data_IF_736665335887
#
_entry.id   IF_736665335887
#
_cell.length_a   1.000
_cell.length_b   1.000
_cell.length_c   1.000
_cell.angle_alpha   90.00
_cell.angle_beta   90.00
_cell.angle_gamma   90.00
#
_symmetry.space_group_name_H-M   'P 1'
#
loop_
_entity.id
_entity.type
_entity.pdbx_description
1 polymer ?
#
# COMPACT_ATOMS: atom_id res chain seq x y z
N UNK A 1 30.94 -28.32 18.82
CA UNK A 1 30.42 -28.00 20.06
C UNK A 1 28.93 -27.34 19.49
N UNK A 2 27.72 -27.99 19.36
CA UNK A 2 26.42 -27.58 18.70
C UNK A 2 25.50 -26.62 20.30
N UNK A 3 25.95 -25.25 19.85
CA UNK A 3 25.04 -24.19 21.04
C UNK A 3 23.86 -24.52 21.06
N UNK A 4 23.21 -25.17 22.25
CA UNK A 4 21.55 -24.88 22.78
C UNK A 4 21.06 -23.53 22.56
N UNK A 5 20.07 -23.55 21.47
CA UNK A 5 19.28 -22.23 21.90
C UNK A 5 18.11 -22.67 22.71
N UNK A 6 18.22 -21.61 23.73
CA UNK A 6 17.56 -21.94 24.80
C UNK A 6 16.09 -21.26 24.09
N UNK A 7 15.14 -21.72 23.85
CA UNK A 7 13.49 -21.46 23.49
C UNK A 7 13.38 -20.52 24.75
N UNK A 8 12.79 -19.20 24.70
CA UNK A 8 12.74 -18.45 25.45
C UNK A 8 11.32 -18.49 25.51
N UNK A 9 10.48 -18.92 26.44
CA UNK A 9 8.69 -18.69 26.60
C UNK A 9 8.50 -17.46 26.32
N UNK A 10 7.33 -17.31 25.52
CA UNK A 10 6.74 -16.02 24.89
C UNK A 10 6.04 -15.70 26.87
N UNK A 11 5.93 -16.37 27.86
CA UNK A 11 5.57 -15.73 28.92
C UNK A 11 6.91 -15.24 29.55
N UNK A 12 8.11 -15.43 29.21
CA UNK A 12 9.22 -15.10 29.69
C UNK A 12 9.73 -13.79 29.15
N UNK A 13 8.97 -13.59 27.85
CA UNK A 13 9.35 -12.06 27.31
C UNK A 13 8.50 -11.37 27.80
N UNK A 14 7.42 -11.74 28.25
CA UNK A 14 5.98 -10.59 28.56
C UNK A 14 6.26 -10.37 29.97
N UNK A 15 7.09 -11.36 30.72
CA UNK A 15 7.24 -10.55 32.42
C UNK A 15 8.31 -9.76 32.37
N UNK A 16 9.00 -9.07 31.63
CA UNK A 16 10.11 -8.02 31.46
C UNK A 16 9.45 -7.03 30.43
N UNK A 17 8.45 -6.81 30.14
CA UNK A 17 7.61 -5.89 29.38
C UNK A 17 7.05 -5.12 30.24
N UNK A 18 7.71 -3.72 30.97
CA UNK A 18 7.32 -2.29 31.61
C UNK A 18 6.22 -1.81 30.65
N UNK A 19 4.92 -1.98 31.44
CA UNK A 19 3.38 -1.15 30.88
C UNK A 19 3.59 -0.24 30.99
N UNK A 20 4.13 1.17 30.50
CA UNK A 20 4.50 2.38 30.60
C UNK A 20 3.06 2.98 30.94
N UNK A 21 2.51 2.29 31.88
CA UNK A 21 1.03 3.11 32.52
C UNK A 21 1.39 4.94 32.72
N UNK A 22 2.74 4.94 33.54
CA UNK A 22 3.01 6.44 34.07
C UNK A 22 3.17 7.27 32.97
N UNK A 23 3.35 6.91 31.70
CA UNK A 23 3.87 8.00 30.43
C UNK A 23 2.33 8.20 29.71
N UNK A 24 1.00 7.66 30.25
CA UNK A 24 0.00 8.27 29.69
C UNK A 24 -0.98 8.88 30.59
N UNK A 25 -1.20 10.33 30.69
CA UNK A 25 -1.74 11.14 31.46
C UNK A 25 -3.20 10.38 31.43
N UNK A 26 -4.33 10.48 32.63
CA UNK A 26 -5.70 10.03 32.02
C UNK A 26 -6.22 10.96 31.57
N UNK A 27 -6.05 12.15 31.53
CA UNK A 27 -6.47 13.38 30.64
C UNK A 27 -6.20 13.65 28.92
N UNK A 28 -5.30 12.58 28.96
CA UNK A 28 -4.79 12.27 27.38
C UNK A 28 -5.83 11.19 26.65
N UNK A 29 -5.81 10.27 27.80
CA UNK A 29 -7.12 9.27 27.13
C UNK A 29 -8.35 9.89 27.12
N UNK A 30 -9.22 10.74 28.12
CA UNK A 30 -10.27 11.54 28.02
C UNK A 30 -10.39 12.28 26.59
N UNK A 31 -9.27 13.10 26.43
CA UNK A 31 -9.24 14.13 25.77
C UNK A 31 -8.96 13.44 24.18
N UNK A 32 -8.27 11.90 23.86
CA UNK A 32 -8.77 11.04 23.08
C UNK A 32 -10.04 10.38 22.61
N UNK A 33 -10.61 10.29 23.42
CA UNK A 33 -11.87 9.86 23.64
C UNK A 33 -13.15 10.93 23.17
N UNK A 34 -12.87 12.00 24.06
CA UNK A 34 -14.02 13.40 23.71
C UNK A 34 -13.73 13.57 21.94
N UNK A 35 -12.43 13.63 21.57
CA UNK A 35 -12.29 13.57 20.09
C UNK A 35 -13.09 12.23 18.95
N UNK A 36 -12.76 11.11 19.33
CA UNK A 36 -13.54 10.14 18.97
C UNK A 36 -14.92 10.25 19.16
N UNK A 37 -15.09 10.46 20.58
CA UNK A 37 -16.79 10.86 20.08
C UNK A 37 -17.80 12.08 19.42
N UNK A 38 -17.09 13.09 19.67
CA UNK A 38 -16.96 14.03 18.42
C UNK A 38 -17.24 14.01 17.00
N UNK A 39 -16.06 12.73 16.68
CA UNK A 39 -15.96 12.50 14.81
C UNK A 39 -17.21 11.54 14.69
N UNK A 40 -17.95 11.07 15.64
CA UNK A 40 -18.56 10.08 15.20
C UNK A 40 -20.28 10.71 15.45
N UNK A 41 -20.46 12.25 15.95
CA UNK A 41 -21.41 12.74 16.07
C UNK A 41 -21.44 14.10 14.75
N UNK A 42 -20.31 13.98 14.16
CA UNK A 42 -20.17 15.05 12.75
C UNK A 42 -20.98 14.24 11.39
N UNK A 43 -21.46 13.16 11.72
CA UNK A 43 -21.90 12.56 10.03
C UNK A 43 -23.55 12.67 10.07
N UNK A 44 -23.75 13.62 10.32
CA UNK A 44 -25.36 13.94 9.49
C UNK A 44 -25.83 15.36 10.03
N UNK A 45 -26.26 15.77 8.89
CA UNK A 45 -26.73 17.06 8.17
C UNK A 45 -26.26 18.25 8.66
N UNK A 46 -26.31 18.92 7.53
CA UNK A 46 -25.67 20.25 7.98
C UNK A 46 -26.96 21.75 8.33
N UNK A 47 -26.55 22.36 9.25
CA UNK A 47 -26.96 23.80 9.26
C UNK A 47 -25.67 24.28 9.99
N UNK A 48 -25.80 26.02 9.57
CA UNK A 48 -24.90 26.64 10.03
C UNK A 48 -25.59 27.09 11.61
N UNK A 49 -24.80 27.56 12.24
CA UNK A 49 -25.02 29.22 12.47
C UNK A 49 -23.43 29.92 13.08
N UNK A 50 -23.20 30.99 13.25
CA UNK A 50 -21.68 31.68 13.57
C UNK A 50 -21.86 31.79 15.08
N UNK A 51 -20.82 31.84 16.09
CA UNK A 51 -21.24 33.03 16.11
C UNK A 51 -19.96 34.50 16.43
N UNK A 52 -20.41 35.93 16.89
CA UNK A 52 -19.75 36.72 16.64
C UNK A 52 -18.90 37.39 18.06
N UNK A 53 -17.51 37.49 17.37
CA UNK A 53 -17.28 38.69 17.28
C UNK A 53 -16.32 38.93 19.56
N UNK A 54 -15.36 39.11 19.69
CA UNK A 54 -14.52 39.95 20.21
C UNK A 54 -12.99 39.61 20.73
N UNK A 55 -11.77 40.58 19.92
CA UNK A 55 -11.83 41.97 19.24
C UNK A 55 -10.17 41.88 19.00
N UNK A 56 -9.77 42.98 18.66
CA UNK A 56 -8.45 43.18 17.80
C UNK A 56 -7.35 42.66 17.37
N UNK A 57 -7.17 42.88 16.13
CA UNK A 57 -6.10 43.67 15.63
C UNK A 57 -4.67 42.98 15.13
N UNK A 58 -4.30 42.23 14.54
CA UNK A 58 -2.87 43.01 13.57
C UNK A 58 -3.14 42.10 12.46
N UNK A 59 -3.01 42.78 11.66
CA UNK A 59 -2.99 42.29 10.00
C UNK A 59 -1.23 42.14 9.52
N UNK A 60 -1.16 41.06 9.30
CA UNK A 60 0.19 40.78 8.65
C UNK A 60 -0.28 39.95 7.81
N UNK A 61 -0.25 41.06 6.03
CA UNK A 61 -0.38 40.65 5.10
C UNK A 61 0.21 39.22 4.75
N UNK A 62 -0.52 38.28 4.17
CA UNK A 62 -0.02 36.83 3.99
C UNK A 62 0.37 37.02 2.18
N UNK A 63 1.54 36.50 2.24
CA UNK A 63 1.89 36.31 0.72
C UNK A 63 1.34 35.96 0.28
N UNK A 64 1.11 36.09 -1.42
CA UNK A 64 0.03 35.67 -2.70
C UNK A 64 0.48 34.26 -2.12
N UNK A 65 -1.07 33.36 -2.25
CA UNK A 65 -0.80 31.56 -2.42
C UNK A 65 -0.49 31.34 -3.85
N UNK A 66 0.56 30.85 -3.94
CA UNK A 66 0.66 30.01 -5.33
C UNK A 66 -0.52 29.21 -6.15
N UNK A 67 -0.92 29.56 -7.06
CA UNK A 67 -2.06 29.04 -7.74
C UNK A 67 -2.14 28.09 -8.46
N UNK A 68 -0.71 27.61 -8.33
CA UNK A 68 -0.16 26.17 -8.64
C UNK A 68 -0.07 25.02 -7.03
N UNK A 69 -0.34 25.40 -6.03
CA UNK A 69 -0.50 24.55 -4.99
C UNK A 69 -1.60 24.09 -5.22
N UNK A 70 -1.60 22.58 -5.41
CA UNK A 70 -2.59 21.55 -5.32
C UNK A 70 -3.28 21.76 -3.80
N UNK A 71 -4.61 21.96 -3.25
CA UNK A 71 -4.27 21.85 -1.52
C UNK A 71 -3.67 20.27 -1.29
N UNK A 72 -2.69 20.40 -0.47
CA UNK A 72 -2.41 19.11 -0.06
C UNK A 72 -3.41 18.25 1.15
N UNK A 73 -3.95 17.33 0.28
CA UNK A 73 -5.58 16.59 1.54
C UNK A 73 -4.95 15.99 2.69
N UNK A 74 -5.67 16.55 3.21
CA UNK A 74 -5.53 16.35 4.92
C UNK A 74 -6.30 15.24 5.09
N UNK A 75 -5.15 14.05 5.46
CA UNK A 75 -6.26 12.59 6.24
C UNK A 75 -5.42 12.98 7.73
N UNK A 76 -7.03 12.86 8.07
CA UNK A 76 -7.18 12.91 9.68
C UNK A 76 -6.21 12.04 11.25
N UNK A 77 -5.71 11.07 9.97
CA UNK A 77 -4.52 9.99 10.58
C UNK A 77 -3.88 9.59 9.52
N UNK A 78 -2.46 9.19 10.52
CA UNK A 78 -1.16 8.33 9.64
C UNK A 78 -2.05 7.13 8.82
N UNK A 79 -2.84 6.34 9.33
CA UNK A 79 -3.06 5.16 8.73
C UNK A 79 -3.76 5.52 7.39
N UNK A 80 -5.00 6.60 7.44
CA UNK A 80 -6.11 7.31 6.20
C UNK A 80 -4.96 7.66 5.55
N UNK A 81 -3.86 8.49 5.55
CA UNK A 81 -3.09 8.89 4.66
C UNK A 81 -2.32 7.35 3.85
N UNK A 82 -2.01 6.59 4.71
CA UNK A 82 -1.14 5.43 4.33
C UNK A 82 -2.05 4.33 3.66
N UNK A 83 -3.66 4.79 3.72
CA UNK A 83 -4.27 3.73 3.21
C UNK A 83 -4.57 4.15 1.72
N UNK A 84 -4.75 5.63 1.72
CA UNK A 84 -4.57 6.62 -0.25
C UNK A 84 -3.38 6.13 -0.81
N UNK A 85 -2.40 6.78 0.17
CA UNK A 85 -1.02 6.05 -1.03
C UNK A 85 -0.47 4.86 -1.04
N UNK A 86 -1.13 3.94 -0.15
CA UNK A 86 -1.30 2.41 -0.89
C UNK A 86 -2.12 1.93 -2.27
N UNK A 87 -3.26 2.43 -1.87
CA UNK A 87 -4.04 2.62 -3.37
C UNK A 87 -3.71 3.80 -4.43
N UNK A 88 -3.02 4.69 -4.40
CA UNK A 88 -2.31 5.11 -5.41
C UNK A 88 -1.41 4.60 -5.68
N UNK A 89 -0.09 4.08 -5.41
CA UNK A 89 0.69 3.22 -5.24
C UNK A 89 0.52 1.89 -6.14
N UNK A 90 -0.50 1.46 -5.68
CA UNK A 90 -1.10 -0.02 -6.23
C UNK A 90 -1.45 1.03 -8.12
N UNK A 91 -2.25 2.12 -7.66
CA UNK A 91 -2.83 2.01 -9.13
C UNK A 91 -1.66 2.56 -10.30
N UNK A 92 -0.80 3.07 -9.60
CA UNK A 92 0.50 3.62 -10.09
C UNK A 92 0.98 2.05 -11.25
N UNK A 93 1.50 1.38 -9.59
CA UNK A 93 2.14 -0.07 -10.89
C UNK A 93 1.37 -0.58 -11.70
N UNK A 94 -0.15 -0.71 -11.36
CA UNK A 94 -0.90 -1.51 -12.74
C UNK A 94 -0.89 -0.59 -13.92
N UNK A 95 -0.65 0.81 -14.14
CA UNK A 95 -0.59 1.85 -14.72
C UNK A 95 0.30 1.93 -15.70
N UNK A 96 2.14 0.89 -15.14
CA UNK A 96 3.05 1.37 -15.41
C UNK A 96 3.20 0.34 -16.78
N UNK A 97 4.07 1.22 -18.16
CA UNK A 97 3.36 0.11 -19.35
C UNK A 97 3.93 -1.14 -19.45
N UNK A 98 4.80 -1.45 -18.69
CA UNK A 98 5.90 -2.70 -18.70
C UNK A 98 5.27 -4.00 -17.64
N UNK A 99 3.75 -3.34 -16.84
CA UNK A 99 2.89 -4.47 -16.16
C UNK A 99 2.45 -5.60 -16.86
N UNK A 100 2.51 -5.35 -18.05
CA UNK A 100 1.50 -6.84 -18.33
C UNK A 100 2.81 -7.87 -18.97
N UNK A 101 3.89 -7.15 -19.27
CA UNK A 101 5.19 -7.63 -19.96
C UNK A 101 5.72 -8.49 -18.43
N UNK A 102 5.13 -7.97 -17.47
CA UNK A 102 6.20 -8.43 -16.32
C UNK A 102 5.00 -9.30 -15.33
N UNK A 103 3.52 -9.05 -15.54
CA UNK A 103 2.99 -10.32 -15.34
C UNK A 103 3.05 -11.80 -16.39
N UNK A 104 3.66 -11.63 -17.37
CA UNK A 104 3.08 -12.45 -18.22
C UNK A 104 5.00 -13.26 -17.82
N UNK A 105 5.62 -12.51 -17.78
CA UNK A 105 6.96 -13.14 -16.70
C UNK A 105 7.15 -14.04 -15.84
N UNK A 106 6.28 -13.79 -15.06
CA UNK A 106 5.80 -14.14 -13.70
C UNK A 106 5.33 -15.93 -14.01
N UNK A 107 4.61 -16.05 -14.85
CA UNK A 107 4.64 -16.80 -14.88
C UNK A 107 4.52 -17.58 -16.36
N UNK A 108 5.70 -17.26 -17.43
CA UNK A 108 6.51 -18.15 -18.19
C UNK A 108 7.24 -18.85 -17.82
N UNK A 109 8.39 -17.99 -16.89
CA UNK A 109 9.50 -18.39 -16.39
C UNK A 109 9.78 -18.42 -15.15
N UNK A 110 9.41 -19.87 -14.67
CA UNK A 110 8.52 -20.55 -12.93
C UNK A 110 9.80 -20.87 -12.45
N UNK A 111 10.98 -20.86 -13.23
CA UNK A 111 12.66 -21.11 -13.22
C UNK A 111 13.21 -19.92 -12.31
N UNK A 112 12.80 -18.62 -12.73
CA UNK A 112 13.21 -17.28 -12.07
C UNK A 112 12.46 -16.63 -11.51
N UNK A 113 13.10 -16.21 -10.49
CA UNK A 113 12.38 -15.10 -9.50
C UNK A 113 12.34 -13.95 -10.42
N UNK A 114 10.62 -13.78 -10.32
CA UNK A 114 10.21 -12.43 -11.45
C UNK A 114 9.71 -11.55 -9.87
N UNK A 115 9.86 -10.75 -9.27
CA UNK A 115 9.81 -9.78 -8.11
C UNK A 115 8.82 -8.80 -8.63
N UNK A 116 9.33 -7.99 -10.43
CA UNK A 116 8.16 -7.15 -11.01
C UNK A 116 6.76 -7.63 -11.37
N UNK A 117 6.66 -9.05 -11.67
CA UNK A 117 5.48 -9.56 -12.23
C UNK A 117 5.06 -10.07 -11.09
N UNK A 118 5.28 -10.34 -9.96
CA UNK A 118 4.88 -10.63 -8.34
C UNK A 118 3.99 -9.38 -7.55
N UNK A 119 5.13 -8.30 -8.12
CA UNK A 119 4.14 -6.67 -7.52
C UNK A 119 2.89 -6.59 -8.16
N UNK A 120 2.84 -6.84 -9.76
CA UNK A 120 1.89 -6.33 -10.30
C UNK A 120 0.71 -7.21 -9.75
N UNK A 121 1.00 -8.81 -9.65
CA UNK A 121 0.04 -9.66 -9.36
C UNK A 121 -0.77 -9.32 -7.80
N UNK A 122 0.11 -8.90 -6.76
CA UNK A 122 -0.05 -8.47 -5.64
C UNK A 122 -1.23 -7.56 -5.79
N UNK A 123 -0.86 -5.99 -6.30
CA UNK A 123 -1.63 -4.90 -6.86
C UNK A 123 -2.85 -5.23 -7.39
N UNK A 124 -3.31 -6.42 -8.14
CA UNK A 124 -4.46 -6.97 -8.72
C UNK A 124 -5.07 -7.35 -8.13
N UNK A 125 -4.80 -8.08 -6.77
CA UNK A 125 -5.18 -8.73 -5.70
C UNK A 125 -5.67 -7.69 -4.68
N UNK A 126 -4.81 -6.64 -4.49
CA UNK A 126 -5.47 -5.92 -3.19
C UNK A 126 -6.28 -4.97 -4.28
N UNK A 127 -6.36 -4.95 -5.66
CA UNK A 127 -7.48 -3.92 -6.07
C UNK A 127 -8.59 -4.84 -5.90
N UNK A 128 -8.68 -6.47 -6.01
CA UNK A 128 -9.84 -7.24 -5.71
C UNK A 128 -10.10 -7.28 -4.29
N UNK A 129 -9.27 -7.32 -3.48
CA UNK A 129 -10.05 -7.25 -2.10
C UNK A 129 -8.94 -8.81 -1.39
N UNK A 130 -8.62 -9.07 -1.92
CA UNK A 130 -7.86 -10.49 -2.02
C UNK A 130 -6.74 -9.72 -1.20
N UNK A 131 -6.58 -9.06 0.41
CA UNK A 131 -5.64 -8.52 1.36
C UNK A 131 -4.49 -9.45 2.03
N UNK A 132 -5.15 -10.64 2.19
CA UNK A 132 -3.84 -11.42 2.59
C UNK A 132 -3.29 -12.01 1.31
N UNK A 133 -3.70 -12.26 0.59
CA UNK A 133 -3.09 -13.16 -0.67
C UNK A 133 -2.19 -11.72 -1.32
N UNK A 134 -2.83 -10.64 -1.58
CA UNK A 134 -1.84 -9.47 -1.95
C UNK A 134 -0.74 -9.23 -0.83
N UNK A 135 -0.99 -9.29 0.61
CA UNK A 135 0.09 -8.78 1.20
C UNK A 135 1.17 -9.98 1.35
N UNK A 136 0.78 -11.58 1.13
CA UNK A 136 1.73 -12.45 0.64
C UNK A 136 2.52 -12.54 -0.41
N UNK A 137 1.84 -12.21 -1.83
CA UNK A 137 2.86 -11.91 -3.25
C UNK A 137 3.81 -10.64 -2.77
N UNK A 138 3.03 -9.28 -2.57
CA UNK A 138 4.14 -8.61 -1.86
C UNK A 138 5.50 -8.72 -1.04
N UNK A 139 5.10 -9.47 -0.02
CA UNK A 139 6.38 -10.14 0.76
C UNK A 139 7.15 -10.81 -0.19
N UNK A 140 6.95 -11.47 -1.28
CA UNK A 140 7.60 -12.92 -2.10
C UNK A 140 7.92 -11.87 -2.97
N UNK A 141 7.30 -10.64 -3.49
CA UNK A 141 8.19 -9.65 -4.47
C UNK A 141 9.11 -8.85 -3.79
N UNK A 142 9.45 -8.69 -2.62
CA UNK A 142 10.03 -7.84 -1.97
C UNK A 142 11.17 -8.73 -1.26
N UNK A 143 11.01 -10.26 -1.15
CA UNK A 143 12.37 -10.63 -1.02
C UNK A 143 13.18 -11.18 -2.20
N UNK A 144 12.08 -11.35 -3.54
CA UNK A 144 13.07 -11.31 -4.46
C UNK A 144 13.52 -10.04 -5.05
N UNK A 145 13.49 -9.10 -4.20
CA UNK A 145 14.35 -7.99 -4.13
C UNK A 145 13.25 -6.50 -4.91
N UNK A 146 11.64 -6.57 -5.40
CA UNK A 146 11.13 -5.45 -5.48
C UNK A 146 11.44 -4.43 -4.24
N UNK A 147 11.90 -3.18 -4.42
CA UNK A 147 11.75 -2.12 -3.61
C UNK A 147 10.19 -1.16 -3.62
N UNK A 148 9.27 -1.44 -4.59
CA UNK A 148 8.51 -0.94 -4.72
C UNK A 148 7.26 -1.86 -3.84
N UNK A 149 7.65 -3.53 -4.14
CA UNK A 149 7.18 -4.24 -3.18
C UNK A 149 6.80 -3.62 -1.03
N UNK A 150 8.36 -3.52 -0.97
CA UNK A 150 8.89 -3.35 0.07
C UNK A 150 8.21 -2.17 0.74
N UNK A 151 7.67 -0.96 -0.66
CA UNK A 151 6.97 -0.03 -0.22
C UNK A 151 5.67 0.17 0.18
N UNK A 152 4.65 -1.30 -0.55
CA UNK A 152 3.48 -1.20 -0.81
C UNK A 152 3.27 -1.86 0.79
N UNK A 153 4.28 -3.11 1.30
CA UNK A 153 3.71 -3.01 2.76
C UNK A 153 4.35 -2.52 3.65
N UNK A 154 5.03 -1.18 3.51
CA UNK A 154 5.04 -0.47 4.80
C UNK A 154 4.03 0.26 4.52
N UNK A 155 3.36 0.69 3.44
CA UNK A 155 2.13 1.20 3.51
C UNK A 155 0.86 0.58 4.09
N UNK A 156 0.65 -0.91 3.73
CA UNK A 156 -0.07 -1.98 4.69
C UNK A 156 0.08 -2.02 5.77
N UNK A 157 1.33 -2.08 6.49
CA UNK A 157 1.17 -1.78 8.15
C UNK A 157 1.17 -0.66 8.56
N UNK A 158 1.37 -0.12 7.99
CA UNK A 158 0.77 1.55 8.38
C UNK A 158 -0.24 1.66 8.48
N UNK A 159 -1.30 1.70 7.08
CA UNK A 159 -2.76 1.27 7.63
C UNK A 159 -3.46 0.58 8.61
N UNK A 160 -2.64 -0.15 8.63
CA UNK A 160 -3.15 -1.10 10.00
C UNK A 160 -2.70 -0.95 11.53
N UNK A 161 -1.92 0.26 11.27
CA UNK A 161 -1.34 0.53 12.69
C UNK A 161 -0.09 -0.19 13.25
N UNK A 162 0.12 -0.88 12.35
CA UNK A 162 1.60 -1.73 12.69
C UNK A 162 2.86 -1.05 12.19
N UNK A 163 3.04 -0.33 12.90
CA UNK A 163 4.38 0.93 12.93
C UNK A 163 5.57 0.42 12.82
N UNK A 164 6.21 -0.73 13.80
CA UNK A 164 7.04 -1.63 14.01
C UNK A 164 7.32 -2.24 12.49
N UNK A 165 6.31 -3.21 12.01
CA UNK A 165 6.59 -3.79 10.67
C UNK A 165 6.63 -3.12 9.59
N UNK A 166 5.97 -1.76 9.28
CA UNK A 166 5.70 -0.90 8.65
C UNK A 166 7.62 -0.14 8.74
N UNK A 167 8.07 -0.03 9.98
CA UNK A 167 9.37 0.62 9.79
C UNK A 167 10.78 -0.54 8.95
N UNK A 168 10.23 -1.38 9.53
CA UNK A 168 11.01 -2.76 9.05
C UNK A 168 10.67 -2.74 7.27
N UNK A 169 9.91 -2.80 6.78
CA UNK A 169 9.85 -2.31 5.46
C UNK A 169 10.00 -1.32 4.66
N UNK A 170 10.13 -0.42 5.53
CA UNK A 170 10.20 0.84 4.91
C UNK A 170 12.00 1.30 4.90
N UNK A 171 12.74 0.47 5.70
CA UNK A 171 14.09 0.28 5.60
C UNK A 171 14.78 -0.78 4.60
N UNK A 172 13.87 -1.43 4.83
CA UNK A 172 14.38 -3.02 3.66
C UNK A 172 14.09 -2.29 2.27
N UNK A 173 13.21 -1.20 1.94
CA UNK A 173 12.69 -0.47 0.72
C UNK A 173 13.92 0.54 -0.10
N UNK A 174 14.16 1.09 1.13
CA UNK A 174 15.50 2.33 1.34
C UNK A 174 16.56 1.11 1.10
N UNK A 175 16.86 0.06 1.40
CA UNK A 175 18.10 -0.89 1.33
C UNK A 175 18.34 -1.14 -0.11
N UNK A 176 17.15 -1.95 -0.46
CA UNK A 176 16.66 -2.34 -1.90
C UNK A 176 17.08 -0.82 -3.11
N UNK A 177 17.12 -0.22 -2.59
CA UNK A 177 16.93 1.33 -3.75
C UNK A 177 18.82 1.87 -3.62
N UNK A 178 19.49 1.54 -2.93
CA UNK A 178 20.78 1.56 -2.57
C UNK A 178 21.46 0.29 -3.36
N UNK A 179 21.03 -0.69 -2.93
CA UNK A 179 21.47 -1.40 -3.86
C UNK A 179 21.41 -1.49 -4.89
N UNK A 180 20.35 -1.24 -6.05
CA UNK A 180 19.80 -1.09 -7.13
C UNK A 180 20.95 0.27 -7.89
N UNK A 181 20.85 1.42 -6.95
CA UNK A 181 21.84 2.11 -7.48
C UNK A 181 23.72 1.50 -7.85
N UNK A 182 24.15 0.59 -6.61
CA UNK A 182 25.33 0.56 -6.50
C UNK A 182 25.69 -0.67 -7.66
N UNK A 183 24.70 -1.36 -8.09
CA UNK A 183 24.56 -2.63 -9.13
C UNK A 183 24.62 -1.54 -10.78
N UNK A 184 23.73 -0.70 -10.64
CA UNK A 184 23.89 0.48 -11.75
C UNK A 184 24.78 1.36 -12.50
N UNK A 185 26.15 0.35 -12.01
CA UNK A 185 27.09 1.31 -13.04
C UNK A 185 27.01 1.04 -14.53
N UNK A 186 27.15 2.51 -15.19
CA UNK A 186 26.46 2.58 -16.66
C UNK A 186 27.07 1.47 -17.77
N UNK A 187 26.31 0.66 -17.80
CA UNK A 187 26.69 -0.75 -18.83
C UNK A 187 25.67 0.02 -20.09
N UNK A 188 26.95 -0.01 -21.34
CA UNK A 188 26.36 0.49 -22.54
C UNK A 188 24.93 -0.55 -23.10
N UNK A 189 23.88 -0.34 -23.06
CA UNK A 189 22.97 -1.01 -23.94
C UNK A 189 21.51 -0.97 -22.76
N UNK A 190 20.76 0.06 -22.30
CA UNK A 190 19.47 -0.31 -21.14
C UNK A 190 18.13 -1.28 -23.09
N UNK A 191 18.03 -2.26 -22.71
CA UNK A 191 17.19 -2.33 -23.95
C UNK A 191 15.77 -1.47 -24.35
N UNK A 192 15.49 -1.49 -25.57
CA UNK A 192 14.89 -0.27 -25.96
C UNK A 192 13.61 -0.48 -25.12
N UNK A 193 12.68 0.74 -24.44
CA UNK A 193 10.95 -0.04 -23.79
C UNK A 193 10.78 -0.23 -25.33
N UNK A 194 9.96 -1.54 -25.91
CA UNK A 194 9.48 -1.72 -26.64
C UNK A 194 8.10 -1.24 -26.11
N UNK A 195 7.38 -0.77 -27.24
CA UNK A 195 6.00 -0.47 -26.89
C UNK A 195 4.92 -1.65 -26.15
N UNK A 196 4.87 -2.18 -24.91
CA UNK A 196 4.37 -2.82 -23.87
C UNK A 196 2.51 -2.31 -24.42
N UNK A 197 2.00 -3.59 -24.04
CA UNK A 197 0.28 -3.52 -24.27
C UNK A 197 0.07 -3.14 -22.55
N UNK A 198 -0.83 -1.90 -22.39
CA UNK A 198 -1.47 -1.86 -21.09
C UNK A 198 -1.86 -3.10 -20.48
N UNK A 199 -1.98 -3.34 -19.33
CA UNK A 199 -2.33 -4.24 -18.50
C UNK A 199 -3.83 -4.10 -18.60
N UNK A 200 -4.16 -3.47 -18.64
CA UNK A 200 -5.67 -2.88 -18.39
C UNK A 200 -6.40 -1.69 -19.25
N UNK A 201 -7.41 -1.59 -19.56
CA UNK A 201 -8.38 -0.90 -20.56
C UNK A 201 -8.09 0.50 -20.28
N UNK A 202 -7.96 1.70 -21.13
CA UNK A 202 -7.42 2.56 -20.77
C UNK A 202 -8.60 3.56 -19.69
N UNK A 203 -9.82 3.44 -20.10
CA UNK A 203 -11.49 3.42 -19.50
C UNK A 203 -10.78 3.33 -17.43
N UNK A 204 -10.50 2.20 -17.44
CA UNK A 204 -10.03 1.13 -16.16
C UNK A 204 -9.38 2.41 -15.75
N UNK A 205 -7.82 1.78 -16.11
CA UNK A 205 -6.80 2.57 -15.81
C UNK A 205 -6.95 4.09 -15.42
N UNK A 206 -7.67 4.77 -16.60
CA UNK A 206 -7.63 6.41 -15.70
C UNK A 206 -8.29 6.31 -14.62
N UNK A 207 -9.81 5.62 -14.73
CA UNK A 207 -10.85 5.35 -13.45
C UNK A 207 -9.95 5.53 -12.05
N UNK A 208 -9.26 4.15 -11.90
CA UNK A 208 -8.22 3.84 -11.16
C UNK A 208 -7.73 5.19 -10.48
N UNK A 209 -7.09 6.06 -11.33
CA UNK A 209 -6.40 7.48 -10.77
C UNK A 209 -7.14 8.65 -10.35
N UNK A 210 -8.49 8.58 -11.49
CA UNK A 210 -9.12 9.19 -11.11
C UNK A 210 -9.54 9.13 -9.43
N UNK A 211 -10.54 7.83 -9.25
CA UNK A 211 -10.91 7.98 -7.98
C UNK A 211 -9.63 7.71 -6.60
N UNK A 212 -8.45 7.41 -7.03
CA UNK A 212 -7.45 8.13 -5.94
C UNK A 212 -7.93 9.31 -5.95
N UNK A 213 -7.73 10.30 -6.92
CA UNK A 213 -7.37 11.24 -6.87
C UNK A 213 -8.49 12.42 -6.64
N UNK A 214 -9.56 11.97 -5.80
CA UNK A 214 -10.81 11.87 -5.28
C UNK A 214 -10.90 11.86 -3.76
N UNK A 215 -9.88 10.89 -3.49
CA UNK A 215 -10.12 10.19 -2.21
C UNK A 215 -10.52 9.37 -1.90
N UNK A 216 -11.04 8.68 -3.02
CA UNK A 216 -11.67 7.39 -2.95
C UNK A 216 -10.76 6.32 -3.01
N UNK A 217 -11.29 5.31 -2.71
CA UNK A 217 -10.47 3.34 -2.82
C UNK A 217 -10.74 2.55 -4.02
N UNK A 218 -10.34 2.53 -4.78
CA UNK A 218 -10.26 2.18 -6.36
C UNK A 218 -10.15 0.83 -6.28
N UNK A 219 -11.24 0.09 -6.74
CA UNK A 219 -11.62 -1.13 -6.79
C UNK A 219 -11.42 -1.62 -8.72
N UNK A 220 -11.30 -2.78 -9.06
CA UNK A 220 -11.39 -3.11 -10.06
C UNK A 220 -13.19 -3.66 -10.98
N UNK A 221 -13.28 -3.26 -11.59
CA UNK A 221 -14.96 -3.41 -12.33
C UNK A 221 -15.20 -4.83 -12.26
N UNK A 222 -16.71 -5.18 -12.10
CA UNK A 222 -16.69 -6.86 -11.85
C UNK A 222 -16.57 -7.92 -12.69
N UNK A 223 -16.47 -7.20 -14.22
CA UNK A 223 -15.78 -8.10 -15.09
C UNK A 223 -14.47 -8.80 -15.08
N UNK A 224 -13.28 -7.84 -14.55
CA UNK A 224 -12.06 -7.96 -14.31
C UNK A 224 -12.01 -8.66 -12.73
N UNK A 225 -12.71 -8.26 -11.55
CA UNK A 225 -12.65 -8.97 -10.47
C UNK A 225 -12.96 -10.45 -10.35
N UNK A 226 -13.89 -11.00 -11.42
CA UNK A 226 -14.44 -12.09 -12.01
C UNK A 226 -13.47 -13.00 -12.98
N UNK A 227 -12.51 -12.41 -12.88
CA UNK A 227 -10.99 -12.53 -13.82
C UNK A 227 -10.67 -13.56 -12.56
N UNK A 228 -10.05 -12.05 -11.96
CA UNK A 228 -9.03 -12.73 -10.43
C UNK A 228 -10.21 -14.22 -9.42
N UNK A 229 -11.34 -13.52 -9.55
CA UNK A 229 -12.05 -14.76 -8.54
C UNK A 229 -12.09 -16.14 -9.30
N UNK A 230 -11.72 -16.42 -10.56
CA UNK A 230 -11.81 -17.72 -11.45
C UNK A 230 -9.98 -18.24 -11.24
N UNK A 231 -9.20 -17.59 -10.43
CA UNK A 231 -7.80 -17.71 -10.47
C UNK A 231 -7.53 -19.23 -9.24
N UNK A 232 -6.64 -19.99 -10.06
CA UNK A 232 -6.47 -21.40 -9.15
C UNK A 232 -6.26 -21.08 -8.04
N UNK A 233 -6.50 -21.91 -7.23
CA UNK A 233 -5.81 -22.11 -5.57
C UNK A 233 -5.04 -23.50 -5.45
N UNK A 234 -4.16 -23.60 -5.41
CA UNK A 234 -3.19 -24.82 -5.02
C UNK A 234 -3.09 -25.19 -3.49
N UNK A 235 -2.91 -24.75 -2.73
CA UNK A 235 -2.76 -25.11 -1.51
C UNK A 235 -3.31 -23.95 -0.26
N UNK A 236 -3.87 -24.22 1.10
CA UNK A 236 -3.88 -23.29 1.80
C UNK A 236 -2.99 -22.84 2.34
N UNK A 237 -1.99 -21.45 3.04
CA UNK A 237 -0.77 -21.04 3.20
C UNK A 237 -1.48 -21.16 4.76
N UNK A 238 -0.35 -21.16 5.75
CA UNK A 238 -1.02 -21.37 7.45
C UNK A 238 -0.51 -20.15 7.80
N UNK A 239 -0.13 -18.93 7.12
CA UNK A 239 -0.39 -17.24 7.67
C UNK A 239 -1.39 -16.92 6.71
N UNK A 240 -1.33 -17.10 5.59
CA UNK A 240 -2.02 -16.49 4.58
C UNK A 240 -3.61 -16.93 3.99
N UNK A 241 -3.90 -18.14 4.24
CA UNK A 241 -5.46 -19.05 4.01
C UNK A 241 -4.99 -19.47 2.37
N UNK A 242 -5.97 -19.34 1.58
CA UNK A 242 -6.13 -19.17 0.66
C UNK A 242 -5.02 -18.42 -0.75
N UNK A 243 -4.25 -18.73 -1.50
CA UNK A 243 -3.59 -18.25 -2.34
C UNK A 243 -3.58 -18.05 -3.66
N UNK A 244 -4.48 -17.54 -4.52
CA UNK A 244 -4.72 -17.80 -6.10
C UNK A 244 -3.10 -17.49 -6.44
N UNK A 245 -3.16 -18.21 -7.33
CA UNK A 245 -1.95 -18.55 -8.26
C UNK A 245 -2.28 -17.99 -9.71
N UNK A 246 -0.86 -16.97 -10.07
CA UNK A 246 -0.97 -16.14 -11.19
C UNK A 246 -1.03 -17.42 -12.47
N UNK A 247 -1.97 -17.17 -13.90
CA UNK A 247 -2.56 -17.86 -14.40
C UNK A 247 -2.00 -17.28 -16.03
N UNK A 248 -1.45 -18.36 -16.91
CA UNK A 248 -0.13 -18.06 -17.93
C UNK A 248 -1.82 -16.46 -19.01
N UNK A 249 -2.86 -17.04 -19.37
CA UNK A 249 -3.93 -16.34 -19.72
C UNK A 249 -4.77 -14.75 -19.02
N UNK A 250 -3.60 -14.63 -17.80
CA UNK A 250 -4.68 -13.66 -17.14
C UNK A 250 -4.33 -12.45 -17.91
N UNK A 251 -3.12 -12.03 -17.79
CA UNK A 251 -2.31 -10.87 -18.66
C UNK A 251 -3.71 -10.68 -19.90
N UNK A 252 -4.09 -11.91 -21.01
CA UNK A 252 -5.10 -11.84 -21.43
C UNK A 252 -6.20 -11.37 -21.41
N UNK A 253 -6.94 -12.27 -20.62
CA UNK A 253 -8.07 -11.74 -20.04
C UNK A 253 -8.73 -10.38 -19.60
N UNK A 254 -7.54 -10.10 -19.06
CA UNK A 254 -7.07 -8.66 -18.11
C UNK A 254 -7.41 -7.57 -19.54
N UNK A 255 -6.85 -7.61 -20.19
CA UNK A 255 -6.82 -6.58 -21.37
C UNK A 255 -7.84 -6.65 -22.86
N UNK A 256 -8.89 -7.83 -22.39
CA UNK A 256 -10.25 -8.34 -23.66
C UNK A 256 -11.37 -7.86 -22.71
N UNK A 257 -11.34 -7.47 -21.66
CA UNK A 257 -12.71 -7.11 -20.78
C UNK A 257 -13.03 -5.92 -20.89
#
# INVERSE_FOLDING_TARGET
MRGRYEHRTIDALLSGAEVLADDYDEGDVAAVRERVLAGIAGTGAGDSPAPAAFGTAAEAAAPPADPAAVPARHYPTECEQAAHDLDLAVSLVINAPEAAASLTRLVDDQESIAPEGALVFACLLHLARYREAAQFWWQFAAGGGSRTAAFCLCLHHRKHGEFRDAGYWRAQSARLAQRARTADAPGPGAPQRRSARPLLPDGVRHGLLSVCHEGGHPRLPSALEAVIHRLPVLDDDEDFGEIPQPARDLAGYLTAT
#
